data_IF_206067473288
#
_entry.id   IF_206067473288
#
_cell.length_a   1.000
_cell.length_b   1.000
_cell.length_c   1.000
_cell.angle_alpha   90.00
_cell.angle_beta   90.00
_cell.angle_gamma   90.00
#
_symmetry.space_group_name_H-M   'P 1'
#
loop_
_entity.id
_entity.type
_entity.pdbx_description
1 polymer ?
#
# COMPACT_ATOMS: atom_id res chain seq x y z
N UNK A 1 4.48 -20.90 5.75
CA UNK A 1 4.13 -21.55 4.51
C UNK A 1 5.32 -21.29 3.61
N UNK A 2 6.04 -20.47 3.76
CA UNK A 2 7.41 -20.15 3.07
C UNK A 2 8.27 -21.08 3.43
N UNK A 3 8.66 -21.50 4.73
CA UNK A 3 9.28 -22.14 5.37
C UNK A 3 10.02 -23.88 5.14
N UNK A 4 9.29 -24.44 4.44
CA UNK A 4 9.18 -25.88 4.34
C UNK A 4 9.56 -26.24 2.88
N UNK A 5 9.07 -25.35 1.91
CA UNK A 5 8.95 -25.94 0.31
C UNK A 5 10.26 -24.77 -0.51
N UNK A 6 10.95 -24.46 0.13
CA UNK A 6 12.10 -23.72 -0.87
C UNK A 6 13.19 -24.07 -1.05
N UNK A 7 13.87 -25.63 -0.38
CA UNK A 7 14.44 -26.61 -0.57
C UNK A 7 14.70 -27.74 -1.77
N UNK A 8 13.09 -27.71 -2.03
CA UNK A 8 12.73 -29.29 -2.44
C UNK A 8 12.39 -28.69 -4.59
N UNK A 9 12.24 -27.63 -4.19
CA UNK A 9 11.22 -27.31 -6.09
C UNK A 9 12.22 -26.56 -6.92
N UNK A 10 13.34 -26.95 -7.60
CA UNK A 10 14.02 -26.83 -8.71
C UNK A 10 13.23 -26.34 -9.97
N UNK A 11 13.00 -24.85 -9.75
CA UNK A 11 11.73 -24.19 -10.66
C UNK A 11 11.07 -22.39 -10.14
N UNK A 12 11.47 -21.86 -11.07
CA UNK A 12 10.81 -20.60 -11.66
C UNK A 12 11.30 -20.02 -11.89
N UNK A 13 11.31 -20.49 -13.50
CA UNK A 13 11.56 -19.04 -14.38
C UNK A 13 10.54 -18.25 -14.36
N UNK A 14 9.28 -18.03 -13.98
CA UNK A 14 8.49 -17.59 -13.73
C UNK A 14 9.38 -16.50 -12.45
N UNK A 15 8.97 -14.91 -13.14
CA UNK A 15 9.26 -13.81 -13.07
C UNK A 15 8.21 -12.78 -12.40
N UNK A 16 8.85 -12.42 -11.32
CA UNK A 16 7.37 -10.77 -10.83
C UNK A 16 6.27 -10.40 -12.38
N UNK A 17 7.15 -10.23 -13.16
CA UNK A 17 6.38 -9.36 -13.98
C UNK A 17 5.75 -10.04 -15.14
N UNK A 18 5.84 -11.41 -15.08
CA UNK A 18 4.69 -12.48 -15.13
C UNK A 18 3.10 -12.28 -14.97
N UNK A 19 3.43 -12.24 -13.77
CA UNK A 19 2.26 -11.86 -12.72
C UNK A 19 1.51 -10.97 -12.51
N UNK A 20 2.41 -9.67 -12.51
CA UNK A 20 1.60 -8.19 -12.93
C UNK A 20 1.32 -7.19 -13.69
N UNK A 21 0.94 -6.29 -13.67
CA UNK A 21 1.23 -4.97 -14.06
C UNK A 21 1.17 -3.87 -13.36
N UNK A 22 2.69 -3.10 -13.94
CA UNK A 22 2.64 -1.95 -13.38
C UNK A 22 1.62 -0.96 -13.41
N UNK A 23 1.61 -0.16 -12.52
CA UNK A 23 0.85 1.02 -12.20
C UNK A 23 2.11 2.15 -12.13
N UNK A 24 2.94 2.67 -12.87
CA UNK A 24 3.91 3.82 -12.80
C UNK A 24 3.70 5.07 -13.75
N UNK A 25 3.46 5.75 -12.16
CA UNK A 25 3.43 7.64 -12.77
C UNK A 25 5.01 8.32 -12.82
N UNK A 26 5.81 7.60 -12.56
CA UNK A 26 7.39 8.23 -12.40
C UNK A 26 7.78 8.90 -13.68
N UNK A 27 8.54 9.74 -13.16
CA UNK A 27 9.26 11.04 -14.09
C UNK A 27 9.03 12.30 -14.08
N UNK A 28 7.45 12.80 -13.80
CA UNK A 28 7.00 14.11 -13.43
C UNK A 28 6.56 14.31 -12.23
N UNK A 29 6.37 15.64 -11.55
CA UNK A 29 5.88 16.18 -10.52
C UNK A 29 4.58 16.39 -11.08
N UNK A 30 2.94 16.15 -10.54
CA UNK A 30 1.82 16.88 -11.11
C UNK A 30 1.97 17.64 -10.32
N UNK A 31 1.12 18.49 -11.05
CA UNK A 31 0.35 19.99 -9.87
C UNK A 31 -0.18 19.47 -9.06
N UNK A 32 0.33 20.40 -7.69
CA UNK A 32 -0.24 20.14 -6.31
C UNK A 32 -1.35 21.44 -6.41
N UNK A 33 -2.59 20.80 -5.61
CA UNK A 33 -2.84 21.59 -5.16
C UNK A 33 -2.09 22.07 -3.76
N UNK A 34 -2.91 23.54 -3.23
CA UNK A 34 -2.17 24.38 -2.20
C UNK A 34 -2.77 24.23 -0.90
N UNK A 35 -4.12 23.65 -1.42
CA UNK A 35 -4.92 23.28 -0.24
C UNK A 35 -5.14 21.82 -0.09
N UNK A 36 -5.58 20.87 0.65
CA UNK A 36 -6.16 19.76 0.87
C UNK A 36 -7.29 19.72 0.25
N UNK A 37 -6.99 18.46 -0.90
CA UNK A 37 -8.55 17.94 -1.25
C UNK A 37 -8.50 16.33 -1.30
N UNK A 38 -10.14 16.09 -1.70
CA UNK A 38 -9.86 14.38 -1.74
C UNK A 38 -9.22 13.79 -2.54
N UNK A 39 -8.12 14.08 -2.97
CA UNK A 39 -7.35 13.53 -4.40
C UNK A 39 -5.59 13.50 -3.49
N UNK A 40 -5.37 12.80 -2.54
CA UNK A 40 -4.22 12.62 -1.57
C UNK A 40 -3.16 11.59 -2.71
N UNK A 41 -1.73 12.26 -2.64
CA UNK A 41 -0.54 11.61 -3.24
C UNK A 41 0.03 10.63 -1.72
N UNK A 42 -0.15 9.36 -2.60
CA UNK A 42 -0.05 8.16 -1.33
C UNK A 42 1.71 8.21 -1.65
N UNK A 43 2.39 8.73 -0.70
CA UNK A 43 4.22 8.95 -1.10
C UNK A 43 4.43 7.73 0.23
N UNK A 44 6.21 7.72 0.14
CA UNK A 44 7.26 7.11 0.70
C UNK A 44 6.07 6.67 2.00
N UNK A 45 5.96 7.76 3.08
CA UNK A 45 5.73 8.20 4.20
C UNK A 45 4.13 7.61 4.71
N UNK A 46 3.03 7.44 3.50
CA UNK A 46 2.30 6.58 3.52
C UNK A 46 2.29 4.93 3.67
N UNK A 47 3.25 4.87 3.34
CA UNK A 47 3.58 3.12 3.33
C UNK A 47 4.20 2.71 4.42
N UNK A 48 5.29 3.51 5.46
CA UNK A 48 5.77 3.79 6.19
C UNK A 48 4.75 2.45 7.48
N UNK A 49 6.07 1.78 8.29
CA UNK A 49 5.14 1.53 9.47
C UNK A 49 5.10 -0.15 9.24
N UNK A 50 4.15 -0.78 9.99
CA UNK A 50 4.01 -2.26 9.87
C UNK A 50 2.64 -2.95 9.86
N UNK A 51 1.35 -1.35 9.69
CA UNK A 51 0.46 -1.98 9.36
C UNK A 51 0.46 -2.41 7.61
N UNK A 52 -0.45 -2.96 7.10
CA UNK A 52 -0.56 -3.70 5.54
C UNK A 52 -1.40 -2.64 4.72
N UNK A 53 -2.16 -1.70 5.91
CA UNK A 53 -2.94 -0.91 5.15
C UNK A 53 -2.43 0.46 5.48
N UNK A 54 -2.59 1.65 4.21
CA UNK A 54 -1.87 2.63 3.89
C UNK A 54 -2.33 3.64 5.16
N UNK A 55 -1.48 4.29 5.54
CA UNK A 55 -2.33 5.46 6.53
C UNK A 55 -1.88 6.78 5.96
N UNK A 56 -3.54 7.25 5.38
CA UNK A 56 -3.31 8.30 4.68
C UNK A 56 -3.54 9.59 5.69
N UNK A 57 -3.16 9.44 6.62
CA UNK A 57 -3.03 10.75 7.86
C UNK A 57 -1.65 11.54 7.53
N UNK A 58 -0.61 10.46 6.96
CA UNK A 58 0.84 10.90 6.37
C UNK A 58 0.85 11.49 4.97
N UNK A 59 -0.27 11.37 4.49
CA UNK A 59 -0.49 11.87 2.68
C UNK A 59 -0.48 13.49 3.15
N UNK A 60 0.61 13.60 2.81
CA UNK A 60 0.38 15.98 3.14
C UNK A 60 0.34 16.49 1.45
N UNK A 61 0.27 15.78 0.69
CA UNK A 61 0.09 16.01 -1.18
C UNK A 61 -0.66 15.70 -1.64
N UNK A 62 -1.40 16.85 -2.06
CA UNK A 62 -2.72 16.46 -2.82
C UNK A 62 -3.05 17.40 -4.14
N UNK A 63 -3.45 16.51 -5.22
CA UNK A 63 -3.94 17.23 -6.50
C UNK A 63 -5.07 17.63 -6.70
N UNK A 64 -5.04 18.49 -7.46
CA UNK A 64 -6.95 19.13 -8.04
C UNK A 64 -7.94 17.98 -8.69
N UNK A 65 -9.01 17.60 -8.78
CA UNK A 65 -9.75 17.01 -9.69
C UNK A 65 -9.54 16.95 -11.00
N UNK A 66 -9.01 17.94 -11.36
CA UNK A 66 -8.39 17.95 -13.00
C UNK A 66 -7.19 17.44 -13.33
N UNK A 67 -6.48 17.57 -12.15
CA UNK A 67 -5.24 16.79 -12.39
C UNK A 67 -5.17 15.39 -11.78
N UNK A 68 -6.05 15.30 -11.15
CA UNK A 68 -6.66 13.73 -11.01
C UNK A 68 -6.74 13.00 -12.03
N UNK A 69 -7.48 13.55 -12.65
CA UNK A 69 -8.38 12.79 -14.02
C UNK A 69 -7.61 12.67 -15.18
N UNK A 70 -6.61 13.85 -15.63
CA UNK A 70 -5.96 14.12 -16.63
C UNK A 70 -4.48 13.85 -16.34
N UNK A 71 -3.91 13.93 -15.34
CA UNK A 71 -2.25 13.84 -15.77
C UNK A 71 -2.12 12.26 -15.29
N UNK A 72 -2.37 11.59 -14.63
CA UNK A 72 -2.00 10.09 -14.46
C UNK A 72 -1.99 9.26 -15.69
N UNK A 73 -0.75 9.04 -16.82
CA UNK A 73 -0.67 8.42 -17.51
C UNK A 73 -1.24 6.66 -17.66
N UNK A 74 -0.51 6.27 -16.38
CA UNK A 74 -0.76 4.89 -15.94
C UNK A 74 -2.01 4.56 -15.16
N UNK A 75 -2.87 5.52 -15.10
CA UNK A 75 -4.08 5.57 -14.19
C UNK A 75 -3.60 5.77 -12.54
N UNK A 76 -4.57 4.69 -11.60
CA UNK A 76 -5.12 5.12 -11.03
C UNK A 76 -4.49 3.54 -10.02
N UNK A 77 -4.11 3.43 -8.68
CA UNK A 77 -4.04 2.27 -7.77
C UNK A 77 -6.12 1.61 -7.64
N UNK A 78 -5.46 0.60 -8.16
CA UNK A 78 -7.06 0.09 -7.94
C UNK A 78 -7.01 -1.20 -6.97
N UNK A 79 -8.37 -1.45 -5.99
CA UNK A 79 -8.68 -2.00 -4.87
C UNK A 79 -7.72 -3.35 -4.95
N UNK A 80 -7.25 -3.96 -4.04
CA UNK A 80 -5.76 -4.83 -4.03
C UNK A 80 -4.61 -4.69 -4.45
N UNK A 81 -4.07 -3.65 -5.52
CA UNK A 81 -3.13 -3.63 -5.45
C UNK A 81 -1.86 -3.09 -4.46
N UNK A 82 -0.71 -3.61 -5.07
CA UNK A 82 0.32 -3.30 -4.27
C UNK A 82 1.17 -2.31 -4.58
N UNK A 83 1.25 -1.21 -3.25
CA UNK A 83 1.73 -0.35 -3.40
C UNK A 83 3.06 -0.75 -2.74
N UNK A 84 4.28 -0.24 -3.89
CA UNK A 84 5.62 -0.26 -3.05
C UNK A 84 6.71 0.96 -3.54
N UNK A 85 7.25 1.22 -2.41
CA UNK A 85 8.24 2.43 -2.49
C UNK A 85 9.36 2.27 -3.33
N UNK A 86 10.01 2.81 -4.27
CA UNK A 86 11.66 2.89 -5.16
C UNK A 86 12.31 3.36 -4.84
N UNK A 87 12.51 4.76 -4.01
CA UNK A 87 13.08 5.43 -3.36
C UNK A 87 12.92 5.99 -2.23
N UNK A 88 14.28 6.27 -1.40
CA UNK A 88 13.95 7.03 -0.03
C UNK A 88 14.18 5.35 0.80
N UNK A 89 13.12 5.25 1.79
CA UNK A 89 12.74 3.83 1.84
C UNK A 89 12.33 3.15 1.38
N UNK A 90 13.17 2.07 0.86
CA UNK A 90 12.89 0.91 -0.11
C UNK A 90 11.97 -0.01 0.38
N UNK A 91 11.39 -0.73 -0.90
CA UNK A 91 10.39 -1.65 -0.50
C UNK A 91 10.09 -1.86 0.67
N UNK A 92 9.14 -0.67 1.17
CA UNK A 92 8.07 0.18 2.04
C UNK A 92 6.53 -0.64 1.07
N UNK A 93 6.13 -1.36 1.80
CA UNK A 93 4.46 -2.03 0.85
C UNK A 93 3.10 -2.24 1.82
N UNK A 94 2.16 -1.66 0.79
CA UNK A 94 0.72 -1.65 1.68
C UNK A 94 -0.03 -2.16 0.47
N UNK A 95 -1.40 -2.89 1.09
CA UNK A 95 -2.31 -2.78 -0.15
C UNK A 95 -3.14 -1.79 -0.13
N UNK A 96 -3.73 -1.16 -1.54
CA UNK A 96 -4.53 -0.36 -1.67
C UNK A 96 -5.82 -0.93 -1.35
N UNK A 97 -6.51 -0.43 -0.46
CA UNK A 97 -7.80 -0.69 -0.06
C UNK A 97 -8.64 0.25 -0.20
N UNK A 98 -8.00 1.91 -0.20
CA UNK A 98 -8.80 2.91 -0.37
C UNK A 98 -9.86 2.64 -1.99
N UNK A 99 -10.80 3.98 -2.14
CA UNK A 99 -11.23 4.48 -3.26
C UNK A 99 -10.99 5.18 -4.51
N UNK A 100 -10.23 6.21 -3.32
CA UNK A 100 -9.19 7.24 -4.05
C UNK A 100 -7.86 7.53 -3.54
N UNK A 101 -7.00 7.94 -4.43
CA UNK A 101 -5.41 8.19 -4.35
C UNK A 101 -4.51 7.77 -5.57
N UNK A 102 -3.32 8.99 -5.59
CA UNK A 102 -2.80 8.55 -6.73
C UNK A 102 -1.64 8.38 -6.35
N UNK A 103 -0.34 7.62 -6.75
CA UNK A 103 0.97 7.52 -6.70
C UNK A 103 1.87 8.16 -7.60
N UNK A 104 2.84 8.87 -7.21
CA UNK A 104 4.12 9.36 -7.65
C UNK A 104 5.37 8.35 -7.96
N UNK A 105 6.13 9.35 -7.90
CA UNK A 105 7.52 9.20 -8.52
C UNK A 105 8.56 8.16 -7.72
N UNK A 106 7.93 7.99 -6.29
CA UNK A 106 8.80 7.09 -5.42
C UNK A 106 8.08 5.75 -5.12
N UNK A 107 6.52 5.54 -5.55
CA UNK A 107 5.74 4.71 -5.56
C UNK A 107 5.67 4.30 -6.92
N UNK A 108 5.12 2.63 -6.47
CA UNK A 108 4.45 1.71 -8.46
C UNK A 108 3.41 1.33 -7.17
N UNK A 109 2.50 0.65 -8.01
CA UNK A 109 1.39 -0.21 -7.98
C UNK A 109 1.65 -1.40 -8.50
N UNK A 110 1.81 -2.55 -7.86
CA UNK A 110 1.65 -4.03 -8.84
C UNK A 110 0.40 -4.47 -8.79
N UNK A 111 -0.37 -4.65 -9.78
CA UNK A 111 -1.51 -5.33 -10.25
C UNK A 111 -1.85 -6.77 -10.33
N UNK A 112 -2.19 -7.08 -9.51
CA UNK A 112 -2.04 -8.89 -10.06
C UNK A 112 -2.51 -9.69 -11.20
N UNK A 113 -1.94 -10.58 -12.40
CA UNK A 113 -2.77 -11.11 -13.31
C UNK A 113 -2.75 -12.62 -12.65
N UNK A 114 -3.77 -13.16 -12.88
CA UNK A 114 -3.76 -14.66 -12.08
C UNK A 114 -3.29 -15.53 -10.85
N UNK A 115 -2.94 -14.32 -10.13
CA UNK A 115 -2.29 -15.01 -8.66
C UNK A 115 -2.61 -14.02 -7.39
N UNK A 116 -3.73 -14.61 -6.54
CA UNK A 116 -4.26 -13.94 -5.07
C UNK A 116 -3.18 -12.79 -5.05
N UNK A 117 -3.54 -11.26 -4.74
CA UNK A 117 -2.95 -10.20 -4.15
C UNK A 117 -1.99 -10.46 -2.82
N UNK A 118 -2.79 -11.09 -2.39
CA UNK A 118 -2.46 -11.18 -0.61
C UNK A 118 -1.50 -12.10 -0.34
N UNK A 119 -1.53 -13.31 -1.52
CA UNK A 119 -0.27 -14.37 -1.40
C UNK A 119 0.83 -13.54 -1.84
N UNK A 120 1.07 -12.83 -3.09
CA UNK A 120 1.94 -11.81 -3.42
C UNK A 120 2.27 -11.00 -2.90
N UNK A 121 1.80 -10.11 -1.87
CA UNK A 121 1.82 -9.09 -0.69
C UNK A 121 2.95 -9.93 0.42
N UNK A 122 2.40 -10.88 0.79
CA UNK A 122 2.86 -11.69 1.82
C UNK A 122 4.07 -12.11 1.18
N UNK A 123 4.52 -12.70 -0.09
CA UNK A 123 5.71 -13.23 -0.48
C UNK A 123 6.57 -11.98 -0.74
N UNK A 124 6.15 -10.95 -1.26
CA UNK A 124 7.36 -9.63 -1.41
C UNK A 124 7.47 -9.27 -0.21
N UNK A 125 6.83 -9.22 0.57
CA UNK A 125 7.26 -8.92 2.07
C UNK A 125 8.20 -10.02 2.37
N UNK A 126 8.13 -11.35 2.96
CA UNK A 126 8.93 -12.19 3.02
C UNK A 126 10.43 -12.09 2.02
N UNK A 127 10.35 -11.18 0.97
CA UNK A 127 11.85 -11.39 -0.45
C UNK A 127 12.06 -10.06 0.13
N UNK A 128 11.94 -9.21 1.32
CA UNK A 128 11.60 -7.68 0.83
C UNK A 128 13.12 -7.48 0.97
N UNK A 129 14.06 -7.88 1.93
CA UNK A 129 15.59 -7.87 1.53
C UNK A 129 16.19 -8.10 0.69
N UNK A 130 15.96 -9.20 -0.01
CA UNK A 130 16.11 -9.51 -1.24
C UNK A 130 16.55 -8.39 -2.71
N UNK A 131 14.87 -7.76 -2.06
CA UNK A 131 14.49 -6.17 -3.20
C UNK A 131 14.91 -5.15 -2.87
N UNK A 132 15.35 -4.92 -1.62
CA UNK A 132 16.27 -4.23 -1.13
C UNK A 132 17.90 -3.92 -1.78
N UNK A 133 18.46 -5.54 -1.65
CA UNK A 133 19.91 -6.05 -2.40
C UNK A 133 19.96 -5.26 -3.91
N UNK A 134 18.75 -4.91 -4.13
CA UNK A 134 18.70 -3.99 -5.91
C UNK A 134 19.27 -2.60 -5.98
N UNK A 135 19.07 -2.16 -4.34
CA UNK A 135 19.73 -0.81 -4.50
C UNK A 135 20.48 -0.31 -5.38
N UNK A 136 20.96 0.47 -6.13
CA UNK A 136 21.94 1.43 -7.01
C UNK A 136 22.02 2.76 -6.44
N UNK A 137 21.58 3.50 -5.87
CA UNK A 137 21.40 4.54 -5.17
C UNK A 137 22.67 4.43 -4.32
N UNK A 138 23.58 5.56 -4.53
CA UNK A 138 24.75 5.83 -3.72
C UNK A 138 24.50 6.77 -2.70
N UNK A 139 23.78 7.95 -3.10
CA UNK A 139 22.98 8.92 -2.25
C UNK A 139 22.00 8.88 -1.58
N UNK A 140 21.18 8.74 -2.67
CA UNK A 140 19.43 8.07 -2.37
C UNK A 140 19.19 6.91 -2.99
N UNK A 141 18.73 6.48 -2.06
CA UNK A 141 18.37 4.84 -1.88
C UNK A 141 17.76 4.63 -2.89
N UNK A 142 17.79 3.94 -3.97
CA UNK A 142 16.60 3.67 -5.40
C UNK A 142 16.60 2.03 -6.01
N UNK A 143 15.54 1.79 -6.20
CA UNK A 143 15.55 0.45 -7.21
C UNK A 143 14.96 0.64 -8.06
N UNK A 144 15.59 0.31 -9.43
CA UNK A 144 14.40 0.12 -10.74
C UNK A 144 13.37 -0.96 -10.71
N UNK A 145 12.23 -0.22 -11.28
CA UNK A 145 11.24 -1.23 -11.31
C UNK A 145 11.38 -2.82 -12.35
N UNK A 146 12.13 -2.34 -13.16
CA UNK A 146 12.47 -3.61 -14.03
C UNK A 146 14.00 -4.72 -13.31
N UNK A 147 14.35 -3.81 -12.03
CA UNK A 147 15.13 -5.29 -11.77
C UNK A 147 13.88 -5.83 -10.32
N UNK A 148 13.04 -5.72 -9.84
CA UNK A 148 12.00 -6.15 -9.31
C UNK A 148 11.42 -6.86 -9.88
N UNK A 149 10.97 -6.55 -11.33
CA UNK A 149 10.18 -7.66 -12.29
C UNK A 149 10.65 -8.92 -12.95
N UNK A 150 11.80 -8.28 -12.82
CA UNK A 150 12.92 -9.14 -13.29
C UNK A 150 13.30 -10.59 -12.37
N UNK A 151 12.67 -9.91 -10.96
CA UNK A 151 13.39 -11.34 -10.06
C UNK A 151 12.02 -12.28 -9.76
N UNK A 152 12.83 -13.57 -9.86
CA UNK A 152 12.49 -15.22 -9.97
C UNK A 152 12.10 -15.01 -8.83
N UNK A 153 10.33 -15.68 -8.82
CA UNK A 153 9.43 -15.91 -7.72
C UNK A 153 8.93 -17.31 -7.56
N UNK A 154 8.65 -17.53 -6.27
CA UNK A 154 8.38 -19.15 -6.07
C UNK A 154 6.77 -19.44 -5.74
N UNK A 155 6.11 -19.56 -7.19
CA UNK A 155 4.75 -20.05 -6.85
C UNK A 155 4.44 -21.32 -6.13
N UNK A 156 3.51 -21.40 -5.30
CA UNK A 156 3.20 -22.46 -4.56
C UNK A 156 1.50 -23.26 -5.72
N UNK A 157 1.49 -24.49 -5.16
CA UNK A 157 0.13 -24.86 -6.10
C UNK A 157 -1.44 -23.99 -6.07
N UNK A 158 -1.69 -24.08 -7.18
CA UNK A 158 -3.17 -23.09 -6.89
C UNK A 158 -3.78 -23.13 -5.66
N UNK A 159 -4.13 -24.98 -5.40
CA UNK A 159 -5.20 -24.85 -4.18
C UNK A 159 -4.78 -24.43 -3.09
N UNK A 160 -3.17 -24.49 -2.49
CA UNK A 160 -2.61 -23.82 -1.39
C UNK A 160 -3.17 -22.34 -1.28
N UNK A 161 -2.93 -21.79 -2.67
CA UNK A 161 -3.03 -20.19 -2.76
C UNK A 161 -4.84 -19.98 -2.50
N UNK A 162 -5.52 -20.46 -3.39
CA UNK A 162 -7.22 -20.71 -2.84
C UNK A 162 -7.30 -20.26 -1.43
N UNK A 163 -7.13 -21.67 -0.32
CA UNK A 163 -6.70 -22.03 0.71
C UNK A 163 -6.72 -20.71 1.84
N UNK A 164 -5.33 -20.29 1.27
CA UNK A 164 -4.17 -18.65 1.75
C UNK A 164 -5.55 -17.55 1.99
N UNK A 165 -6.00 -17.38 0.63
CA UNK A 165 -6.80 -16.29 0.57
C UNK A 165 -7.81 -16.23 0.80
N UNK A 166 -8.45 -17.25 0.93
CA UNK A 166 -9.87 -17.40 1.84
C UNK A 166 -9.56 -16.88 2.92
N UNK A 167 -8.66 -16.61 3.78
CA UNK A 167 -8.40 -16.68 5.24
C UNK A 167 -7.91 -15.60 5.34
N UNK A 168 -6.82 -15.00 4.31
CA UNK A 168 -6.01 -13.62 4.07
C UNK A 168 -7.08 -12.91 3.99
N UNK A 169 -8.14 -12.91 3.18
CA UNK A 169 -9.04 -12.32 2.71
C UNK A 169 -9.95 -11.20 3.97
N UNK A 170 -10.24 -12.41 4.87
CA UNK A 170 -11.20 -11.95 5.76
C UNK A 170 -10.62 -11.21 7.18
N UNK A 171 -9.41 -11.59 6.92
CA UNK A 171 -8.17 -10.89 8.14
C UNK A 171 -7.76 -9.72 7.52
N UNK A 172 -7.90 -9.07 6.10
CA UNK A 172 -7.61 -7.90 6.08
C UNK A 172 -8.56 -7.61 5.87
N UNK A 173 -10.32 -7.62 5.53
CA UNK A 173 -11.19 -6.86 5.70
C UNK A 173 -11.23 -6.35 6.94
N UNK A 174 -11.29 -7.40 8.02
CA UNK A 174 -11.30 -7.07 9.47
C UNK A 174 -10.60 -6.34 9.88
N UNK A 175 -8.90 -5.97 9.96
CA UNK A 175 -7.61 -5.42 9.55
C UNK A 175 -8.39 -3.74 9.08
N UNK A 176 -8.69 -4.03 7.53
CA UNK A 176 -9.76 -2.35 7.50
C UNK A 176 -10.70 -1.73 7.89
N UNK A 177 -11.69 -2.79 8.73
CA UNK A 177 -13.10 -2.19 9.22
C UNK A 177 -12.25 -1.91 10.31
N UNK A 178 -11.08 -1.92 11.06
CA UNK A 178 -11.09 -1.62 12.36
C UNK A 178 -10.03 -0.74 12.28
N UNK A 179 -9.93 -0.44 11.19
CA UNK A 179 -8.51 0.83 10.87
C UNK A 179 -9.89 2.17 10.45
N UNK A 180 -10.41 1.79 10.10
CA UNK A 180 -11.93 2.96 9.76
C UNK A 180 -12.56 3.40 10.48
N UNK A 181 -12.52 2.12 11.63
CA UNK A 181 -13.50 2.54 13.32
C UNK A 181 -12.14 3.27 13.48
N UNK A 182 -11.44 2.92 13.75
CA UNK A 182 -10.33 3.80 15.16
C UNK A 182 -9.87 5.35 14.42
N UNK A 183 -9.59 5.50 13.17
CA UNK A 183 -9.79 6.76 12.12
C UNK A 183 -11.17 7.42 13.04
N UNK A 184 -12.82 6.95 12.66
CA UNK A 184 -13.86 7.59 12.96
C UNK A 184 -13.67 7.59 14.68
N UNK A 185 -13.36 7.06 15.49
CA UNK A 185 -13.27 7.11 17.06
C UNK A 185 -12.68 8.34 17.45
N UNK A 186 -11.19 8.02 16.55
CA UNK A 186 -9.97 9.20 16.69
C UNK A 186 -10.97 10.99 16.55
N UNK A 187 -11.85 11.09 15.49
CA UNK A 187 -12.50 12.39 14.93
C UNK A 187 -13.40 12.70 16.45
N UNK A 188 -14.16 11.18 16.36
CA UNK A 188 -15.13 11.79 17.53
C UNK A 188 -14.24 12.45 19.11
N UNK A 189 -13.34 11.58 19.48
CA UNK A 189 -12.46 11.83 20.81
C UNK A 189 -11.48 13.73 20.67
N UNK A 190 -11.12 13.61 19.25
CA UNK A 190 -10.89 15.02 18.76
C UNK A 190 -11.72 16.32 18.84
N UNK A 191 -13.42 15.88 18.72
CA UNK A 191 -14.32 16.90 18.84
C UNK A 191 -14.86 16.92 19.67
N UNK A 192 -14.96 15.99 21.02
CA UNK A 192 -15.68 15.81 22.07
C UNK A 192 -14.49 16.38 22.93
N UNK A 193 -13.29 16.11 23.12
CA UNK A 193 -12.51 16.52 24.18
C UNK A 193 -12.59 17.96 24.71
N UNK A 194 -11.95 18.58 23.25
CA UNK A 194 -12.19 20.34 24.31
C UNK A 194 -13.28 20.64 24.48
N UNK A 195 -14.37 20.21 23.65
CA UNK A 195 -16.27 20.90 24.39
C UNK A 195 -15.89 20.17 25.84
N UNK A 196 -15.71 18.79 25.90
CA UNK A 196 -15.74 18.39 27.62
C UNK A 196 -14.81 19.24 28.49
N UNK A 197 -13.60 19.63 27.93
CA UNK A 197 -12.66 20.74 28.76
C UNK A 197 -12.63 22.35 28.97
N UNK A 198 -13.55 22.73 28.11
CA UNK A 198 -14.44 23.46 27.94
C UNK A 198 -15.33 23.74 29.08
N UNK A 199 -15.95 23.10 29.00
CA UNK A 199 -17.57 22.96 29.20
C UNK A 199 -18.68 23.17 29.16
N UNK A 200 -18.13 22.95 27.87
CA UNK A 200 -19.92 23.32 26.48
C UNK A 200 -20.35 21.71 26.40
N UNK A 201 -19.96 20.87 26.74
CA UNK A 201 -20.84 19.60 27.39
C UNK A 201 -20.99 19.67 28.76
N UNK A 202 -21.67 19.06 29.10
CA UNK A 202 -22.35 18.48 30.56
C UNK A 202 -22.55 17.02 30.69
N UNK A 203 -21.85 16.56 30.78
CA UNK A 203 -21.82 14.81 31.25
C UNK A 203 -22.42 14.65 32.57
N UNK A 204 -22.91 15.62 33.31
CA UNK A 204 -22.66 15.25 34.94
C UNK A 204 -23.90 14.15 34.83
N UNK A 205 -25.08 14.26 33.97
CA UNK A 205 -26.29 13.47 33.79
C UNK A 205 -26.25 12.52 32.72
N UNK A 206 -25.14 11.92 32.25
CA UNK A 206 -25.04 10.51 31.93
C UNK A 206 -24.76 9.51 32.66
N UNK A 207 -25.87 8.81 32.87
CA UNK A 207 -25.68 7.29 33.45
C UNK A 207 -25.05 6.38 33.01
N UNK A 208 -23.27 6.08 33.23
CA UNK A 208 -22.71 4.73 32.79
C UNK A 208 -23.14 3.39 32.99
#
# INVERSE_FOLDING_TARGET
>A
MFGHSIDSLDNSDIKLGDLIESVDNRGKTPPLSDEPTDYPIIDVRALSGNSRIIDYTNCTKYVSKETYNNWFRSGHPKEYDILISTVGSLAEMKIFLGTIGCITQNVVGFRTKGISPLYLYQYLNYIKNDLIAYNIGSVQPSIKVTHIIKHSIYVVSKEDIEIFDSIARNITKKIFANCQENEALKQIRDTLLPKLMSGELDVSNIKI
#
